data_IF_666468752896
#
_entry.id   IF_666468752896
#
_cell.length_a   1.000
_cell.length_b   1.000
_cell.length_c   1.000
_cell.angle_alpha   90.00
_cell.angle_beta   90.00
_cell.angle_gamma   90.00
#
_symmetry.space_group_name_H-M   'P 1'
#
loop_
_entity.id
_entity.type
_entity.pdbx_description
1 polymer ?
#
# COMPACT_ATOMS: atom_id res chain seq x y z
N UNK A 1 -26.15 -3.29 55.59
CA UNK A 1 -24.81 -4.02 55.28
C UNK A 1 -25.17 -4.80 53.79
N UNK A 2 -26.03 -5.96 53.73
CA UNK A 2 -26.45 -6.54 52.56
C UNK A 2 -26.57 -5.60 51.39
N UNK A 3 -27.15 -4.77 51.17
CA UNK A 3 -27.84 -3.77 50.47
C UNK A 3 -26.29 -2.83 49.42
N UNK A 4 -25.04 -2.99 50.51
CA UNK A 4 -23.73 -2.33 49.71
C UNK A 4 -23.20 -3.36 49.18
N UNK A 5 -23.34 -4.25 49.24
CA UNK A 5 -22.12 -5.74 48.65
C UNK A 5 -22.89 -6.17 47.58
N UNK A 6 -24.32 -5.70 47.76
CA UNK A 6 -25.21 -6.48 45.93
C UNK A 6 -24.94 -4.78 44.84
N UNK A 7 -24.61 -3.55 45.53
CA UNK A 7 -24.37 -2.93 44.33
C UNK A 7 -23.17 -3.24 43.99
N UNK A 8 -22.12 -3.04 45.18
CA UNK A 8 -20.56 -3.43 44.98
C UNK A 8 -20.47 -4.47 43.44
N UNK A 9 -20.91 -5.39 43.61
CA UNK A 9 -21.12 -6.79 42.67
C UNK A 9 -21.30 -6.29 41.70
N UNK A 10 -22.74 -5.48 41.29
CA UNK A 10 -23.25 -4.96 40.41
C UNK A 10 -22.61 -4.34 39.72
N UNK A 11 -21.77 -3.25 39.98
CA UNK A 11 -21.04 -2.27 39.29
C UNK A 11 -19.71 -2.92 39.38
N UNK A 12 -18.91 -3.73 39.78
CA UNK A 12 -17.95 -4.82 39.40
C UNK A 12 -17.89 -5.81 37.98
N UNK A 13 -19.65 -6.21 37.99
CA UNK A 13 -20.08 -7.35 36.59
C UNK A 13 -19.95 -6.29 35.33
N UNK A 14 -20.41 -4.67 35.33
CA UNK A 14 -20.81 -3.94 34.60
C UNK A 14 -19.63 -3.39 34.32
N UNK A 15 -18.90 -3.28 34.56
CA UNK A 15 -17.21 -2.57 34.81
C UNK A 15 -16.56 -3.54 33.82
N UNK A 16 -16.52 -5.15 34.29
CA UNK A 16 -15.97 -6.29 33.75
C UNK A 16 -16.49 -6.38 32.06
N UNK A 17 -18.29 -6.31 32.11
CA UNK A 17 -19.11 -6.36 30.80
C UNK A 17 -18.26 -5.27 29.90
N UNK A 18 -18.61 -4.08 30.09
CA UNK A 18 -17.74 -3.31 29.85
C UNK A 18 -16.59 -3.05 28.91
N UNK A 19 -15.20 -3.26 29.90
CA UNK A 19 -14.11 -3.60 29.47
C UNK A 19 -14.18 -4.85 28.44
N UNK A 20 -14.96 -5.87 28.40
CA UNK A 20 -14.98 -7.05 27.50
C UNK A 20 -15.21 -6.27 26.30
N UNK A 21 -16.17 -5.51 26.20
CA UNK A 21 -17.08 -4.85 24.67
C UNK A 21 -16.09 -3.90 24.72
N UNK A 22 -15.23 -2.90 25.22
CA UNK A 22 -13.99 -2.22 24.76
C UNK A 22 -12.76 -2.91 24.26
N UNK A 23 -12.43 -4.13 24.87
CA UNK A 23 -11.43 -5.14 24.44
C UNK A 23 -11.31 -5.54 23.13
N UNK A 24 -13.12 -6.04 22.66
CA UNK A 24 -13.14 -7.09 21.25
C UNK A 24 -13.63 -5.70 20.29
N UNK A 25 -13.79 -4.64 20.42
CA UNK A 25 -14.11 -3.76 19.68
C UNK A 25 -12.39 -2.84 19.33
N UNK A 26 -11.44 -2.78 20.21
CA UNK A 26 -10.24 -2.33 19.68
C UNK A 26 -9.62 -3.40 18.95
N UNK A 27 -9.73 -5.10 19.05
CA UNK A 27 -8.91 -6.07 18.48
C UNK A 27 -9.81 -5.94 16.87
N UNK A 28 -10.79 -5.73 16.95
CA UNK A 28 -12.19 -6.02 15.83
C UNK A 28 -11.52 -4.78 14.61
N UNK A 29 -11.10 -3.22 15.56
CA UNK A 29 -11.27 -2.33 14.18
C UNK A 29 -9.60 -2.26 13.98
N UNK A 30 -8.72 -2.98 14.55
CA UNK A 30 -7.19 -2.91 13.74
C UNK A 30 -7.68 -3.96 12.71
N UNK A 31 -8.31 -5.11 12.46
CA UNK A 31 -8.23 -6.13 11.65
C UNK A 31 -9.24 -5.36 10.55
N UNK A 32 -10.31 -4.20 11.04
CA UNK A 32 -11.18 -3.61 9.78
C UNK A 32 -10.01 -2.82 9.27
N UNK A 33 -9.07 -2.31 10.15
CA UNK A 33 -8.61 -0.61 9.65
C UNK A 33 -7.40 -1.21 8.62
N UNK A 34 -6.29 -2.93 8.72
CA UNK A 34 -6.00 -3.19 7.92
C UNK A 34 -6.45 -3.46 6.58
N UNK A 35 -7.43 -4.15 6.26
CA UNK A 35 -8.19 -4.83 5.51
C UNK A 35 -8.64 -3.67 4.49
N UNK A 36 -9.33 -2.66 4.93
CA UNK A 36 -9.50 -1.41 4.56
C UNK A 36 -8.40 -0.66 3.98
N UNK A 37 -7.42 -0.49 4.47
CA UNK A 37 -5.80 -0.47 3.79
C UNK A 37 -5.31 -1.31 2.93
N UNK A 38 -5.33 -2.47 2.90
CA UNK A 38 -4.96 -3.55 1.57
C UNK A 38 -5.81 -3.11 0.41
N UNK A 39 -7.29 -3.02 1.08
CA UNK A 39 -7.89 -3.37 -0.47
C UNK A 39 -7.64 -1.88 -1.09
N UNK A 40 -7.38 -0.12 -0.22
CA UNK A 40 -7.44 0.75 -1.03
C UNK A 40 -5.63 0.62 -1.43
N UNK A 41 -4.74 0.25 -1.36
CA UNK A 41 -3.87 -0.24 -1.83
C UNK A 41 -3.85 -0.83 -3.02
N UNK A 42 -4.31 -1.91 -2.54
CA UNK A 42 -4.60 -2.78 -3.90
C UNK A 42 -5.07 -2.51 -5.26
N UNK A 43 -6.64 -1.50 -5.08
CA UNK A 43 -7.26 -0.98 -5.85
C UNK A 43 -6.19 0.06 -6.43
N UNK A 44 -5.56 0.81 -5.83
CA UNK A 44 -4.63 1.55 -5.99
C UNK A 44 -3.72 1.33 -7.47
N UNK A 45 -3.10 0.20 -6.77
CA UNK A 45 -1.72 -0.32 -7.78
C UNK A 45 -2.32 -1.08 -8.78
N UNK A 46 -3.66 -1.98 -8.84
CA UNK A 46 -4.39 -2.00 -9.60
C UNK A 46 -4.68 -1.04 -11.00
N UNK A 47 -5.09 0.57 -10.53
CA UNK A 47 -5.35 1.45 -11.49
C UNK A 47 -4.35 2.06 -12.04
N UNK A 48 -3.05 1.75 -11.55
CA UNK A 48 -1.43 2.29 -11.82
C UNK A 48 -1.42 1.38 -12.28
N UNK A 49 -1.61 -0.30 -12.71
CA UNK A 49 -0.99 -1.41 -13.61
C UNK A 49 -1.94 -1.10 -14.99
N UNK A 50 -3.17 -0.69 -15.20
CA UNK A 50 -3.56 -0.75 -15.92
C UNK A 50 -3.22 0.83 -16.89
N UNK A 51 -3.10 1.95 -16.03
CA UNK A 51 -2.24 2.61 -16.75
C UNK A 51 -0.81 2.80 -17.65
N UNK A 52 0.38 1.95 -16.75
CA UNK A 52 1.77 1.30 -16.97
C UNK A 52 1.40 0.49 -18.13
N UNK A 53 0.01 -0.35 -18.25
CA UNK A 53 -0.03 -1.01 -19.47
C UNK A 53 -0.64 -0.42 -20.61
N UNK A 54 -1.08 0.87 -20.66
CA UNK A 54 -1.46 0.98 -21.98
C UNK A 54 -0.31 2.36 -22.34
N UNK A 55 0.72 2.87 -21.49
CA UNK A 55 1.67 3.38 -21.94
C UNK A 55 2.83 2.46 -22.46
N UNK A 56 3.17 1.43 -21.67
CA UNK A 56 3.81 0.13 -22.34
C UNK A 56 3.65 -0.27 -23.60
N UNK A 57 1.82 -0.47 -24.11
CA UNK A 57 1.51 -0.79 -25.00
C UNK A 57 2.05 0.39 -26.71
N UNK A 58 1.64 1.13 -26.07
CA UNK A 58 1.85 2.47 -26.88
C UNK A 58 3.23 2.30 -27.09
N UNK A 59 4.38 2.43 -26.43
CA UNK A 59 5.72 2.55 -26.69
C UNK A 59 6.22 0.94 -27.00
N UNK A 60 5.86 0.32 -26.79
CA UNK A 60 5.92 -0.90 -27.70
C UNK A 60 5.77 -0.91 -29.40
N UNK A 61 4.96 -0.49 -29.34
CA UNK A 61 4.01 -0.18 -31.09
C UNK A 61 5.12 0.75 -31.56
N UNK A 62 5.21 2.07 -30.88
CA UNK A 62 6.10 2.96 -31.45
C UNK A 62 7.48 3.03 -31.65
N UNK A 63 8.11 2.32 -30.61
CA UNK A 63 9.91 2.00 -30.16
C UNK A 63 9.93 3.44 -29.62
N UNK A 64 9.36 3.86 -28.96
CA UNK A 64 10.04 5.15 -28.08
C UNK A 64 9.55 5.90 -26.87
N UNK A 65 10.58 4.94 -26.21
CA UNK A 65 10.48 5.01 -24.82
C UNK A 65 10.60 6.34 -24.13
N UNK A 66 10.73 7.29 -24.72
CA UNK A 66 10.39 8.67 -24.31
C UNK A 66 8.88 8.98 -23.74
N UNK A 67 8.10 8.06 -23.82
CA UNK A 67 6.89 7.89 -23.31
C UNK A 67 6.64 7.17 -21.96
N UNK A 68 7.79 6.61 -21.54
CA UNK A 68 7.72 6.28 -20.29
C UNK A 68 7.60 7.59 -18.93
N UNK A 69 6.22 7.83 -18.41
CA UNK A 69 6.60 8.61 -17.34
C UNK A 69 6.99 8.56 -16.20
N UNK A 70 7.27 9.69 -15.28
CA UNK A 70 7.93 9.13 -14.11
C UNK A 70 9.49 9.16 -14.53
N UNK A 71 10.30 8.96 -12.91
CA UNK A 71 11.68 9.28 -12.87
C UNK A 71 11.95 7.77 -13.07
N UNK A 72 13.58 7.31 -13.46
CA UNK A 72 14.29 6.19 -13.33
C UNK A 72 14.88 5.79 -12.08
N UNK A 73 14.42 5.44 -11.63
CA UNK A 73 14.68 4.80 -10.43
C UNK A 73 16.53 4.12 -10.29
N UNK A 74 16.72 3.70 -11.14
CA UNK A 74 18.10 3.18 -11.39
C UNK A 74 19.15 4.89 -11.33
N UNK A 75 18.43 5.97 -11.76
CA UNK A 75 18.81 7.29 -11.83
C UNK A 75 18.74 7.86 -10.51
N UNK A 76 18.35 7.80 -9.93
CA UNK A 76 17.88 8.58 -8.54
C UNK A 76 18.98 8.47 -7.35
N UNK A 77 19.84 9.16 -6.62
CA UNK A 77 20.86 8.86 -5.63
C UNK A 77 20.43 8.24 -4.68
N UNK A 78 19.15 8.69 -4.17
CA UNK A 78 18.57 7.92 -2.62
C UNK A 78 17.72 6.15 -2.91
N UNK A 79 18.07 5.92 -4.26
CA UNK A 79 17.31 4.57 -4.61
C UNK A 79 16.95 3.50 -3.86
N UNK A 80 17.96 2.76 -3.08
CA UNK A 80 17.85 2.42 -1.94
C UNK A 80 17.15 2.54 -0.76
N UNK A 81 16.90 3.79 -0.38
CA UNK A 81 16.11 3.88 0.43
C UNK A 81 14.33 4.09 0.15
N UNK A 82 14.68 4.95 -1.25
CA UNK A 82 12.87 4.76 -1.45
C UNK A 82 12.61 3.49 -1.94
N UNK A 83 13.56 2.56 -2.53
CA UNK A 83 12.80 1.01 -2.38
C UNK A 83 12.84 0.28 -1.24
N UNK A 84 13.93 0.42 -0.39
CA UNK A 84 13.78 0.11 0.77
C UNK A 84 14.05 -1.83 0.63
N UNK A 85 13.28 -2.83 1.33
CA UNK A 85 13.40 -4.16 1.28
C UNK A 85 12.31 -4.55 0.10
N UNK A 86 11.80 -3.69 -0.81
CA UNK A 86 10.98 -4.13 -1.69
C UNK A 86 11.96 -4.62 -3.24
N UNK A 87 12.63 -3.97 -3.35
CA UNK A 87 13.82 -4.57 -4.31
C UNK A 87 15.22 -5.06 -3.89
N UNK A 88 15.34 -5.85 -4.65
CA UNK A 88 17.28 -6.32 -4.52
C UNK A 88 17.82 -5.15 -4.80
N UNK A 89 19.43 -5.42 -4.84
CA UNK A 89 20.55 -4.66 -5.27
C UNK A 89 20.49 -4.68 -6.41
N UNK A 90 20.39 -5.83 -7.28
CA UNK A 90 20.23 -6.09 -9.09
C UNK A 90 19.07 -5.83 -9.61
N UNK A 91 17.71 -5.56 -8.99
CA UNK A 91 16.88 -4.95 -9.83
C UNK A 91 16.51 -3.26 -9.71
N UNK A 92 17.48 -2.73 -8.16
CA UNK A 92 17.92 -1.29 -8.46
C UNK A 92 18.16 -0.79 -9.72
N UNK A 93 19.09 -1.92 -10.26
CA UNK A 93 20.11 -1.18 -11.84
C UNK A 93 19.13 -1.27 -13.10
N UNK A 94 18.09 -2.10 -12.84
CA UNK A 94 16.94 -2.38 -13.95
C UNK A 94 16.83 -0.89 -14.68
N UNK A 95 16.70 -0.82 -15.33
CA UNK A 95 16.35 0.24 -16.28
C UNK A 95 14.87 0.49 -16.60
N UNK A 96 14.05 -0.22 -16.00
CA UNK A 96 12.78 -0.78 -16.43
C UNK A 96 11.82 0.26 -15.66
N UNK A 97 12.10 0.10 -14.31
CA UNK A 97 11.86 0.77 -13.30
C UNK A 97 11.74 2.57 -13.09
N UNK A 98 10.42 2.58 -12.83
CA UNK A 98 10.36 4.03 -12.72
C UNK A 98 9.48 4.50 -11.14
N UNK A 99 9.38 5.66 -10.56
CA UNK A 99 8.69 6.00 -9.13
C UNK A 99 7.55 6.84 -10.03
N UNK A 100 6.99 6.92 -9.47
CA UNK A 100 5.75 7.43 -9.42
C UNK A 100 5.34 7.77 -8.43
N UNK A 101 5.57 9.36 -8.43
CA UNK A 101 5.09 10.74 -7.32
C UNK A 101 3.79 10.73 -7.54
N UNK A 102 3.21 11.79 -6.34
CA UNK A 102 1.75 12.62 -7.08
C UNK A 102 1.83 13.18 -7.85
N UNK A 103 2.86 14.03 -8.39
CA UNK A 103 2.73 14.78 -9.64
C UNK A 103 2.48 13.93 -10.42
N UNK A 104 3.49 12.37 -10.74
CA UNK A 104 3.16 11.73 -11.54
C UNK A 104 2.10 11.01 -12.20
N UNK A 105 1.39 10.96 -10.77
CA UNK A 105 -0.14 10.54 -10.67
C UNK A 105 -0.86 11.45 -11.15
N UNK A 106 -0.86 12.60 -10.93
CA UNK A 106 -1.75 13.56 -11.26
C UNK A 106 -1.74 13.78 -13.17
N UNK A 107 -0.18 13.56 -13.53
CA UNK A 107 0.03 13.88 -14.98
C UNK A 107 -0.61 12.62 -15.89
N UNK A 108 -0.95 11.82 -14.98
CA UNK A 108 -1.66 10.38 -15.72
C UNK A 108 -3.08 10.49 -15.64
N UNK A 109 -3.42 11.40 -14.70
CA UNK A 109 -5.01 11.41 -14.79
C UNK A 109 -5.87 10.66 -13.38
N UNK A 110 -4.72 10.05 -12.54
CA UNK A 110 -4.76 9.10 -11.31
C UNK A 110 -4.75 10.32 -10.16
N UNK A 111 -5.03 11.61 -9.86
CA UNK A 111 -4.88 12.52 -9.12
C UNK A 111 -6.06 12.33 -7.27
N UNK A 112 -6.94 11.05 -8.13
CA UNK A 112 -7.76 9.74 -6.89
C UNK A 112 -6.91 9.63 -6.13
N UNK A 113 -5.90 9.41 -6.18
CA UNK A 113 -4.62 8.57 -5.42
C UNK A 113 -4.34 9.23 -4.66
N UNK A 114 -4.05 9.59 -3.47
CA UNK A 114 -3.55 10.33 -2.57
C UNK A 114 -1.89 9.48 -1.57
N UNK A 115 -1.13 10.37 -1.96
CA UNK A 115 0.36 10.05 -1.40
C UNK A 115 0.33 10.65 -0.24
N UNK A 116 0.83 10.36 0.89
CA UNK A 116 1.19 10.81 1.77
C UNK A 116 2.61 11.27 1.61
N UNK A 117 3.73 12.58 2.55
CA UNK A 117 4.50 13.16 2.41
C UNK A 117 6.00 12.14 2.51
N UNK A 118 6.69 11.53 1.20
CA UNK A 118 7.62 10.85 0.76
C UNK A 118 7.21 9.63 0.60
N UNK A 119 5.81 9.25 0.26
CA UNK A 119 5.17 7.72 -0.01
C UNK A 119 5.89 7.96 -2.18
N UNK A 120 5.85 7.01 -2.74
CA UNK A 120 5.90 6.54 -3.82
C UNK A 120 5.45 5.30 -4.10
N UNK A 121 5.03 5.14 -5.56
CA UNK A 121 5.09 4.06 -6.11
C UNK A 121 6.10 3.79 -6.73
N UNK A 122 6.28 2.27 -7.28
CA UNK A 122 7.67 1.92 -8.17
C UNK A 122 6.89 1.45 -9.03
N UNK A 123 6.94 1.62 -10.47
CA UNK A 123 6.35 0.74 -11.70
C UNK A 123 7.41 -0.21 -12.30
N UNK A 124 7.15 -1.16 -12.95
CA UNK A 124 8.24 -1.77 -14.23
C UNK A 124 7.63 -1.77 -15.55
N UNK A 125 8.11 -0.61 -16.17
CA UNK A 125 7.27 -0.68 -18.00
C UNK A 125 7.43 -2.44 -18.95
N UNK A 126 8.78 -3.11 -18.41
CA UNK A 126 8.96 -4.33 -18.51
C UNK A 126 7.82 -5.34 -18.41
N UNK A 127 7.42 -5.80 -17.01
CA UNK A 127 7.03 -6.84 -16.36
C UNK A 127 5.57 -6.61 -15.83
N UNK A 128 5.30 -4.90 -15.87
CA UNK A 128 3.93 -4.16 -15.50
C UNK A 128 3.58 -4.64 -13.94
N UNK A 129 4.81 -4.96 -13.38
CA UNK A 129 4.26 -4.75 -11.80
C UNK A 129 4.35 -3.68 -11.39
N UNK A 130 4.04 -3.57 -10.07
CA UNK A 130 3.50 -1.68 -9.36
C UNK A 130 4.25 -2.50 -8.22
N UNK A 131 4.88 -1.98 -7.35
CA UNK A 131 5.35 -1.71 -6.01
C UNK A 131 5.03 -0.74 -5.51
N UNK A 132 4.46 -1.13 -3.86
CA UNK A 132 4.54 -0.06 -2.93
C UNK A 132 5.48 -0.32 -1.56
N UNK A 133 6.92 0.61 -1.90
CA UNK A 133 7.91 0.05 -0.89
C UNK A 133 7.52 0.53 0.50
N UNK A 134 6.51 0.66 1.11
CA UNK A 134 6.54 0.90 2.61
C UNK A 134 5.23 -0.46 2.86
N UNK A 135 4.75 -1.53 2.12
CA UNK A 135 3.96 -2.39 2.04
C UNK A 135 2.58 -2.47 2.55
N UNK A 136 1.79 -3.25 2.52
CA UNK A 136 0.31 -3.26 3.42
C UNK A 136 0.53 -4.62 3.96
N UNK A 137 -0.40 -5.06 5.22
CA UNK A 137 -0.49 -6.32 5.95
C UNK A 137 -1.48 -6.97 4.95
N UNK A 138 -1.17 -8.33 4.24
CA UNK A 138 -2.24 -9.15 3.37
C UNK A 138 -3.56 -9.16 4.48
N UNK A 139 -4.22 -10.02 4.10
CA UNK A 139 -5.42 -11.05 4.42
C UNK A 139 -4.87 -12.03 5.17
N UNK A 140 -3.60 -12.17 4.92
CA UNK A 140 -2.48 -13.46 5.34
C UNK A 140 -1.98 -13.49 7.08
N UNK A 141 -1.76 -11.57 6.95
CA UNK A 141 -1.37 -11.12 8.12
C UNK A 141 0.16 -10.97 7.76
N UNK A 142 0.67 -11.16 6.17
CA UNK A 142 2.29 -11.04 5.46
C UNK A 142 1.72 -9.77 5.08
N UNK A 143 3.10 -9.28 5.29
CA UNK A 143 3.69 -7.94 4.87
C UNK A 143 3.48 -7.86 3.05
N UNK A 144 2.75 -6.97 2.47
CA UNK A 144 2.76 -7.37 0.85
C UNK A 144 3.83 -5.92 0.10
N UNK A 145 4.32 -5.94 -0.53
CA UNK A 145 4.75 -4.77 -1.63
C UNK A 145 4.72 -4.84 -2.83
N UNK A 146 4.81 -6.10 -3.38
CA UNK A 146 4.38 -6.02 -5.05
C UNK A 146 2.75 -6.45 -5.38
N UNK A 147 2.43 -6.07 -6.42
CA UNK A 147 0.65 -6.05 -6.87
C UNK A 147 0.67 -7.68 -7.31
N UNK A 148 1.50 -7.99 -7.31
CA UNK A 148 1.95 -9.94 -8.03
C UNK A 148 1.91 -10.78 -6.68
N UNK A 149 2.07 -10.21 -5.71
CA UNK A 149 1.64 -10.49 -4.08
C UNK A 149 0.18 -10.33 -3.49
N UNK A 150 -0.40 -9.71 -3.76
CA UNK A 150 -1.31 -9.24 -3.57
C UNK A 150 -2.97 -10.15 -4.30
N UNK A 151 -2.58 -10.56 -5.31
CA UNK A 151 -3.38 -10.78 -6.20
C UNK A 151 -4.02 -12.05 -5.56
N UNK A 152 -5.00 -13.35 -5.47
CA UNK A 152 -5.46 -14.40 -4.93
C UNK A 152 -4.97 -15.17 -5.91
#
# INVERSE_FOLDING_TARGET
MKKEEGITLIILTVTIIIMLILATVAVYDNNIVDKAKFQLIFANMTLIQMKVNVISEKTNFDGDKTRYIGEKLKDVPNKNEIAGEALTLQELEDENYYIYNQETLNNIGLEGIKLAQDEVYIVNYSTLEVIYPKGCVGLDGEVKRKLSEMQP
#
